data_IF_937489210611
#
_entry.id   IF_937489210611
#
_cell.length_a   1.000
_cell.length_b   1.000
_cell.length_c   1.000
_cell.angle_alpha   90.00
_cell.angle_beta   90.00
_cell.angle_gamma   90.00
#
_symmetry.space_group_name_H-M   'P 1'
#
loop_
_entity.id
_entity.type
_entity.pdbx_description
1 polymer ?
#
# COMPACT_ATOMS: atom_id res chain seq x y z
N UNK A 1 -2.28 1.41 -25.60
CA UNK A 1 -1.46 2.07 -24.15
C UNK A 1 -1.22 0.59 -23.44
N UNK A 2 -0.03 0.36 -23.21
CA UNK A 2 0.10 -0.80 -22.27
C UNK A 2 0.04 -0.33 -20.66
N UNK A 3 -0.43 -0.71 -19.65
CA UNK A 3 -0.58 -0.18 -18.34
C UNK A 3 0.50 -0.75 -17.41
N UNK A 4 1.85 -0.33 -17.03
CA UNK A 4 2.56 -1.11 -16.14
C UNK A 4 3.28 0.03 -14.83
N UNK A 5 4.40 -0.50 -14.31
CA UNK A 5 5.18 0.42 -13.80
C UNK A 5 6.91 0.20 -13.69
N UNK A 6 7.34 1.30 -13.35
CA UNK A 6 8.78 1.69 -13.46
C UNK A 6 9.61 0.44 -12.37
N UNK A 7 10.16 -0.25 -12.42
CA UNK A 7 11.30 -0.56 -11.79
C UNK A 7 13.05 -0.36 -12.16
N UNK A 8 14.20 -1.26 -10.98
CA UNK A 8 15.14 -1.29 -11.52
C UNK A 8 15.45 -2.45 -11.38
N UNK A 9 16.80 -2.66 -13.12
CA UNK A 9 17.56 -3.89 -13.31
C UNK A 9 18.54 -4.04 -12.26
N UNK A 10 18.65 -3.37 -11.13
CA UNK A 10 20.31 -3.41 -10.09
C UNK A 10 20.01 -4.20 -9.84
N UNK A 11 21.55 -4.73 -10.04
CA UNK A 11 22.27 -6.52 -9.68
C UNK A 11 20.50 -7.81 -9.70
N UNK A 12 19.96 -7.30 -10.81
CA UNK A 12 18.84 -8.61 -10.72
C UNK A 12 17.84 -8.37 -9.98
N UNK A 13 17.20 -7.68 -9.02
CA UNK A 13 16.52 -7.58 -8.19
C UNK A 13 15.54 -6.15 -9.10
N UNK A 14 14.32 -7.03 -9.33
CA UNK A 14 13.40 -5.49 -9.81
C UNK A 14 12.95 -4.61 -8.37
N UNK A 15 13.29 -3.44 -8.48
CA UNK A 15 12.98 -2.68 -7.32
C UNK A 15 11.89 -1.62 -7.73
N UNK A 16 10.58 -1.37 -7.21
CA UNK A 16 9.85 -0.54 -7.79
C UNK A 16 10.04 0.78 -7.54
N UNK A 17 10.13 0.65 -5.83
CA UNK A 17 10.56 2.02 -4.93
C UNK A 17 11.52 2.72 -6.11
N UNK A 18 12.77 2.19 -6.14
CA UNK A 18 13.58 3.15 -6.90
C UNK A 18 13.35 3.42 -8.01
N UNK A 19 12.53 2.64 -9.04
CA UNK A 19 12.05 2.38 -10.13
C UNK A 19 11.24 3.93 -10.50
N UNK A 20 10.48 3.82 -9.44
CA UNK A 20 9.84 4.92 -9.40
C UNK A 20 10.32 6.57 -9.08
N UNK A 21 11.37 6.51 -8.12
CA UNK A 21 12.06 7.56 -8.04
C UNK A 21 13.12 7.80 -9.19
N UNK A 22 13.39 6.80 -10.08
CA UNK A 22 14.09 7.08 -11.29
C UNK A 22 13.28 7.57 -12.27
N UNK A 23 11.84 6.76 -12.60
CA UNK A 23 10.67 7.25 -13.44
C UNK A 23 10.79 8.98 -13.01
N UNK A 24 10.37 9.43 -11.96
CA UNK A 24 10.41 10.68 -11.28
C UNK A 24 11.15 11.72 -11.81
N UNK A 25 12.59 11.34 -11.73
CA UNK A 25 13.44 12.25 -12.27
C UNK A 25 13.65 12.61 -13.90
N UNK A 26 13.19 11.32 -14.42
CA UNK A 26 12.87 11.50 -15.85
C UNK A 26 11.72 12.35 -16.26
N UNK A 27 10.56 12.30 -15.54
CA UNK A 27 9.87 13.72 -15.73
C UNK A 27 10.23 14.76 -15.76
N UNK A 28 11.32 15.08 -14.65
CA UNK A 28 11.85 16.28 -14.00
C UNK A 28 13.05 16.54 -15.23
N UNK A 29 13.18 15.94 -16.33
CA UNK A 29 14.17 16.14 -17.22
C UNK A 29 15.66 15.94 -16.42
N UNK A 30 15.69 15.49 -15.05
CA UNK A 30 16.94 15.18 -13.78
C UNK A 30 17.75 14.08 -13.96
N UNK A 31 17.06 13.12 -15.23
CA UNK A 31 17.81 11.52 -15.02
C UNK A 31 18.78 11.58 -15.91
N UNK A 32 20.17 10.71 -15.14
CA UNK A 32 20.97 10.50 -15.37
C UNK A 32 21.27 9.40 -16.64
N UNK A 33 22.01 8.85 -17.47
CA UNK A 33 22.22 8.34 -18.65
C UNK A 33 22.29 6.68 -18.12
N UNK A 34 22.95 6.69 -16.55
CA UNK A 34 22.99 5.38 -16.27
C UNK A 34 21.75 4.83 -15.60
N UNK A 35 21.15 5.63 -14.82
CA UNK A 35 19.75 5.28 -14.12
C UNK A 35 18.58 5.23 -15.47
N UNK A 36 18.90 5.90 -16.78
CA UNK A 36 17.92 5.68 -17.73
C UNK A 36 18.14 4.07 -18.30
N UNK A 37 19.68 3.52 -18.31
CA UNK A 37 19.94 2.53 -18.78
C UNK A 37 19.72 1.21 -18.31
N UNK A 38 19.18 2.21 -16.50
CA UNK A 38 18.59 0.59 -15.54
C UNK A 38 17.18 0.83 -15.23
N UNK A 39 16.06 1.51 -15.97
CA UNK A 39 15.04 2.05 -15.73
C UNK A 39 14.65 0.50 -17.00
N UNK A 40 13.37 -0.52 -16.09
CA UNK A 40 12.39 -1.34 -16.79
C UNK A 40 11.44 -1.10 -16.60
N UNK A 41 10.22 -1.79 -17.37
CA UNK A 41 8.97 -1.63 -17.18
C UNK A 41 8.19 -2.56 -17.02
N UNK A 42 7.77 -2.87 -16.19
CA UNK A 42 6.69 -4.14 -15.52
C UNK A 42 5.36 -4.15 -16.33
N UNK A 43 5.04 -4.62 -17.33
CA UNK A 43 3.76 -4.61 -17.86
C UNK A 43 2.64 -5.50 -17.31
N UNK A 44 1.07 -4.90 -16.98
CA UNK A 44 0.46 -5.49 -16.69
C UNK A 44 -1.13 -5.69 -17.41
N UNK A 45 -1.08 -5.00 -18.45
CA UNK A 45 -2.48 -4.73 -19.25
C UNK A 45 -2.35 -4.00 -20.38
N UNK A 46 -2.72 -4.34 -21.53
CA UNK A 46 -3.23 -3.40 -22.39
C UNK A 46 -4.03 -2.88 -22.62
N UNK A 47 -4.69 -2.32 -23.49
CA UNK A 47 -6.05 -1.51 -23.62
C UNK A 47 -5.55 -0.56 -24.96
N UNK A 48 -6.47 -1.10 -26.32
CA UNK A 48 -6.45 0.08 -27.39
C UNK A 48 -6.37 1.39 -26.78
N UNK A 49 -5.82 2.25 -27.88
CA UNK A 49 -5.82 4.16 -27.25
C UNK A 49 -7.20 4.24 -27.02
N UNK A 50 -7.63 4.10 -28.65
CA UNK A 50 -9.34 4.58 -28.55
C UNK A 50 -10.47 4.04 -27.59
N UNK A 51 -10.37 3.06 -26.94
CA UNK A 51 -11.12 2.23 -25.79
C UNK A 51 -10.45 3.03 -24.42
N UNK A 52 -9.23 3.21 -24.30
CA UNK A 52 -8.61 3.86 -23.22
C UNK A 52 -9.19 5.62 -22.90
N UNK A 53 -9.17 6.08 -24.02
CA UNK A 53 -9.93 7.31 -24.42
C UNK A 53 -11.44 7.44 -23.96
N UNK A 54 -12.28 6.51 -24.46
CA UNK A 54 -13.66 5.82 -24.21
C UNK A 54 -13.71 5.86 -22.63
N UNK A 55 -12.76 5.68 -22.55
CA UNK A 55 -12.87 4.92 -20.93
C UNK A 55 -13.41 3.59 -20.28
N UNK A 56 -13.19 2.16 -21.13
CA UNK A 56 -14.13 1.64 -21.14
C UNK A 56 -13.44 0.64 -22.65
N UNK A 57 -13.32 -0.44 -21.80
CA UNK A 57 -11.78 -1.87 -23.00
C UNK A 57 -13.73 -2.37 -23.63
N UNK A 58 -13.68 -2.97 -24.52
CA UNK A 58 -14.55 -4.20 -25.09
C UNK A 58 -14.16 -4.96 -24.53
N UNK A 59 -12.89 -5.63 -24.47
CA UNK A 59 -12.08 -6.76 -24.61
C UNK A 59 -11.62 -7.16 -23.10
N UNK A 60 -12.07 -8.68 -22.55
CA UNK A 60 -12.27 -9.11 -21.60
C UNK A 60 -10.22 -8.86 -21.05
N UNK A 61 -10.38 -9.42 -19.77
CA UNK A 61 -8.79 -9.30 -19.16
C UNK A 61 -7.87 -10.00 -20.07
N UNK A 62 -8.54 -11.12 -20.30
CA UNK A 62 -8.25 -12.52 -20.93
C UNK A 62 -7.25 -12.70 -22.23
N UNK A 63 -8.48 -11.43 -23.10
CA UNK A 63 -7.83 -11.00 -24.24
C UNK A 63 -6.85 -10.23 -24.52
N UNK A 64 -6.92 -9.19 -23.45
CA UNK A 64 -6.03 -7.78 -23.26
C UNK A 64 -4.19 -8.69 -22.84
N UNK A 65 -4.48 -9.34 -21.84
CA UNK A 65 -3.43 -10.30 -21.68
C UNK A 65 -2.49 -10.89 -22.79
N UNK A 66 -3.22 -11.59 -23.31
CA UNK A 66 -2.82 -12.29 -24.84
C UNK A 66 -2.07 -11.36 -25.73
N UNK A 67 -2.80 -10.44 -25.80
CA UNK A 67 -2.25 -9.17 -26.78
C UNK A 67 -1.05 -8.96 -26.06
N UNK A 68 -1.01 -8.46 -24.79
CA UNK A 68 0.11 -8.08 -24.13
C UNK A 68 1.35 -8.57 -24.66
N UNK A 69 1.31 -10.11 -23.90
CA UNK A 69 2.21 -11.22 -24.38
C UNK A 69 2.85 -11.46 -26.06
N UNK A 70 1.94 -10.88 -26.87
CA UNK A 70 2.19 -11.05 -28.04
C UNK A 70 2.76 -9.64 -28.91
N UNK A 71 3.17 -9.00 -28.08
CA UNK A 71 3.95 -7.71 -28.04
C UNK A 71 5.28 -8.14 -28.01
N UNK A 72 6.17 -7.65 -28.81
CA UNK A 72 7.45 -7.64 -29.07
C UNK A 72 8.41 -6.92 -27.66
N UNK A 73 8.60 -7.71 -26.79
CA UNK A 73 9.16 -6.89 -25.73
C UNK A 73 10.51 -6.41 -25.95
N UNK A 74 11.11 -5.49 -25.22
CA UNK A 74 12.46 -4.64 -25.31
C UNK A 74 13.25 -5.46 -23.89
N UNK A 75 14.45 -5.18 -24.18
CA UNK A 75 15.25 -4.92 -22.73
C UNK A 75 14.83 -4.27 -21.79
N UNK A 76 13.93 -3.16 -22.19
CA UNK A 76 13.09 -2.52 -20.95
C UNK A 76 11.89 -2.64 -20.80
N UNK A 77 11.16 -3.71 -21.26
CA UNK A 77 10.00 -4.11 -20.97
C UNK A 77 9.79 -5.40 -20.61
N UNK A 78 8.83 -5.86 -19.77
CA UNK A 78 8.16 -7.06 -19.59
C UNK A 78 7.21 -7.40 -19.01
N UNK A 79 6.56 -8.50 -19.14
CA UNK A 79 4.62 -8.68 -18.56
C UNK A 79 5.02 -9.21 -17.55
N UNK A 80 4.58 -9.05 -16.60
CA UNK A 80 3.95 -9.50 -14.98
C UNK A 80 4.04 -10.73 -15.01
N UNK A 81 4.56 -11.22 -14.01
CA UNK A 81 4.25 -13.06 -13.98
C UNK A 81 2.79 -13.21 -13.68
N UNK A 82 2.16 -14.23 -14.34
CA UNK A 82 0.33 -14.05 -13.86
C UNK A 82 0.28 -15.44 -14.10
N UNK A 83 -0.81 -15.66 -12.85
CA UNK A 83 -0.98 -17.17 -12.47
C UNK A 83 -2.41 -17.83 -12.74
N UNK A 84 -3.22 -18.53 -13.38
CA UNK A 84 -4.33 -18.58 -13.21
C UNK A 84 -4.48 -19.51 -11.92
N UNK A 85 -5.88 -19.35 -11.34
CA UNK A 85 -6.15 -19.59 -10.27
C UNK A 85 -7.45 -19.85 -10.01
N UNK A 86 -8.40 -21.24 -9.49
CA UNK A 86 -9.99 -21.28 -9.82
C UNK A 86 -10.36 -21.16 -8.53
N UNK A 87 -9.61 -21.46 -7.41
CA UNK A 87 -10.63 -21.60 -5.74
C UNK A 87 -9.23 -20.22 -5.18
N UNK A 88 -9.77 -19.61 -4.18
CA UNK A 88 -9.42 -19.32 -2.64
C UNK A 88 -8.03 -19.68 -2.49
N UNK A 89 -7.76 -21.22 -2.40
CA UNK A 89 -6.97 -21.84 -1.68
C UNK A 89 -5.95 -21.36 -2.46
N UNK A 90 -5.66 -21.51 -3.97
CA UNK A 90 -4.77 -21.32 -4.82
C UNK A 90 -4.43 -20.20 -4.64
N UNK A 91 -4.94 -19.21 -4.78
CA UNK A 91 -4.96 -17.61 -4.73
C UNK A 91 -3.67 -17.37 -3.79
N UNK A 92 -4.16 -18.35 -2.21
CA UNK A 92 -3.69 -18.08 -1.26
C UNK A 92 -2.37 -18.52 -0.57
N UNK A 93 -2.04 -19.46 -2.30
CA UNK A 93 -1.14 -20.36 -2.19
C UNK A 93 0.48 -19.52 -2.62
N UNK A 94 -0.22 -18.74 -3.52
CA UNK A 94 0.42 -17.90 -4.23
C UNK A 94 0.50 -16.89 -3.72
N UNK A 95 0.01 -16.20 -3.04
CA UNK A 95 0.28 -14.93 -2.19
C UNK A 95 1.16 -15.32 -1.40
N UNK A 96 1.28 -16.71 -0.24
CA UNK A 96 2.25 -17.13 0.57
C UNK A 96 3.67 -17.03 -0.11
N UNK A 97 3.68 -17.30 -1.75
CA UNK A 97 5.08 -17.33 -1.86
C UNK A 97 5.68 -16.19 -2.18
N UNK A 98 4.96 -14.98 -2.71
CA UNK A 98 5.18 -13.86 -2.72
C UNK A 98 5.68 -13.12 -1.48
N UNK A 99 4.86 -13.37 -0.32
CA UNK A 99 4.89 -12.83 1.00
C UNK A 99 5.91 -13.37 1.52
N UNK A 100 6.46 -14.50 1.24
CA UNK A 100 7.71 -15.27 1.77
C UNK A 100 8.64 -14.47 1.40
N UNK A 101 8.23 -13.95 -0.17
CA UNK A 101 9.66 -13.03 -0.70
C UNK A 101 9.40 -11.98 -0.65
N UNK A 102 9.30 -10.92 0.34
CA UNK A 102 9.12 -9.64 0.80
C UNK A 102 8.01 -9.09 -0.04
N UNK A 103 7.47 -9.37 -1.01
CA UNK A 103 6.63 -8.86 -1.63
C UNK A 103 5.13 -8.01 -1.43
N UNK A 104 4.76 -7.37 -1.43
CA UNK A 104 3.38 -6.32 -0.97
C UNK A 104 2.36 -7.82 -0.58
N UNK A 105 2.37 -8.14 -2.12
CA UNK A 105 1.41 -9.23 -1.98
C UNK A 105 1.08 -9.57 -3.60
N UNK A 106 -0.49 -9.97 -4.10
CA UNK A 106 -1.10 -10.17 -5.31
C UNK A 106 -2.36 -9.10 -5.64
N UNK A 107 -2.85 -9.25 -7.40
CA UNK A 107 -3.74 -8.97 -7.53
C UNK A 107 -4.28 -9.46 -8.15
N UNK A 108 -5.86 -10.25 -7.77
CA UNK A 108 -6.68 -10.64 -8.57
C UNK A 108 -7.75 -10.15 -9.45
N UNK A 109 -7.78 -10.73 -10.46
CA UNK A 109 -8.22 -9.86 -11.65
C UNK A 109 -9.16 -11.37 -12.24
N UNK A 110 -10.03 -10.65 -12.50
CA UNK A 110 -11.52 -11.70 -13.46
C UNK A 110 -10.67 -11.29 -14.95
N UNK A 111 -10.79 -12.88 -15.10
CA UNK A 111 -9.97 -13.32 -16.54
C UNK A 111 -11.39 -12.48 -17.77
N UNK A 112 -12.75 -12.60 -17.04
CA UNK A 112 -13.76 -11.53 -17.85
C UNK A 112 -13.93 -10.47 -17.72
N UNK A 113 -13.08 -10.01 -16.44
CA UNK A 113 -13.27 -8.31 -16.63
C UNK A 113 -13.24 -7.44 -17.72
N UNK A 114 -13.93 -6.74 -17.76
CA UNK A 114 -13.63 -5.50 -18.46
C UNK A 114 -13.08 -4.39 -17.93
N UNK A 115 -12.01 -3.90 -18.36
CA UNK A 115 -11.37 -2.48 -18.38
C UNK A 115 -12.35 -1.23 -17.92
N UNK A 116 -12.22 -0.51 -17.03
CA UNK A 116 -13.09 0.68 -17.06
C UNK A 116 -12.02 2.13 -16.40
N UNK A 117 -12.41 2.86 -16.53
CA UNK A 117 -11.59 4.23 -15.92
C UNK A 117 -11.98 4.69 -14.78
N UNK A 118 -12.21 3.79 -14.29
CA UNK A 118 -13.15 4.11 -12.44
C UNK A 118 -12.98 2.42 -11.84
N UNK A 119 -13.12 3.01 -10.67
CA UNK A 119 -12.65 1.86 -9.48
C UNK A 119 -13.53 0.51 -10.08
N UNK A 120 -12.95 -0.45 -10.33
CA UNK A 120 -13.24 -2.02 -10.62
C UNK A 120 -13.96 -3.32 -9.68
N UNK A 121 -14.56 -3.88 -9.50
CA UNK A 121 -15.07 -4.85 -9.12
C UNK A 121 -14.22 -5.75 -9.02
N UNK A 122 -13.62 -5.91 -10.63
CA UNK A 122 -13.10 -6.95 -10.98
C UNK A 122 -11.57 -7.18 -10.89
N UNK A 123 -11.02 -6.38 -9.92
CA UNK A 123 -9.56 -6.32 -9.59
C UNK A 123 -9.87 -6.29 -7.82
N UNK A 124 -9.17 -6.90 -7.64
CA UNK A 124 -9.05 -7.28 -5.57
C UNK A 124 -7.42 -7.23 -5.47
N UNK A 125 -7.21 -6.27 -4.39
CA UNK A 125 -5.56 -6.45 -4.08
C UNK A 125 -5.62 -7.47 -2.73
N UNK A 126 -5.00 -8.11 -3.30
CA UNK A 126 -4.71 -9.43 -1.76
C UNK A 126 -3.16 -8.68 -1.65
N UNK A 127 -3.55 -8.25 -0.29
CA UNK A 127 -2.04 -8.04 0.09
C UNK A 127 -1.95 -8.19 1.87
N UNK A 128 -0.49 -8.01 2.43
CA UNK A 128 -0.56 -7.99 3.74
C UNK A 128 -1.42 -6.94 4.52
N UNK A 129 -1.97 -7.22 5.20
CA UNK A 129 -2.32 -6.33 6.23
C UNK A 129 -1.54 -6.45 7.94
N UNK A 130 -1.43 -5.40 8.30
CA UNK A 130 -0.87 -5.74 9.62
C UNK A 130 -1.48 -5.05 10.89
N UNK A 131 -1.74 -5.57 11.73
CA UNK A 131 -2.27 -4.58 12.96
C UNK A 131 -1.19 -4.76 14.27
N UNK A 132 -0.91 -3.23 15.00
CA UNK A 132 -0.60 -3.31 15.96
C UNK A 132 -1.62 -2.03 16.96
N UNK A 133 -1.16 -3.15 18.30
CA UNK A 133 -2.09 -1.79 19.57
C UNK A 133 -1.07 -0.62 19.83
N UNK A 134 -1.38 0.12 19.89
CA UNK A 134 -0.52 1.94 19.93
C UNK A 134 -1.14 2.47 21.06
N UNK A 135 -0.45 2.89 21.92
CA UNK A 135 -1.06 4.15 22.64
C UNK A 135 -1.13 5.47 22.21
N UNK A 136 -2.18 6.06 22.47
CA UNK A 136 -2.72 7.35 21.37
C UNK A 136 -1.73 8.29 22.70
N UNK A 137 -0.95 9.34 22.22
CA UNK A 137 -0.90 10.34 22.89
C UNK A 137 -1.36 11.68 22.25
N UNK A 138 -1.76 11.66 21.40
CA UNK A 138 -2.01 13.47 21.39
C UNK A 138 -3.17 13.11 20.20
N UNK A 139 -4.54 14.07 19.82
CA UNK A 139 -5.39 13.88 19.09
C UNK A 139 -5.37 15.43 18.08
N UNK A 140 -5.20 15.27 17.02
CA UNK A 140 -4.81 16.50 16.28
C UNK A 140 -6.75 16.95 15.33
N UNK A 141 -6.89 18.12 15.19
CA UNK A 141 -8.21 18.42 14.31
C UNK A 141 -7.08 18.17 12.64
N UNK A 142 -8.57 17.99 12.27
CA UNK A 142 -8.22 18.25 10.65
C UNK A 142 -7.49 19.29 10.19
N UNK A 143 -7.22 19.18 8.87
CA UNK A 143 -6.51 20.67 8.42
C UNK A 143 -7.56 21.54 7.79
N UNK A 144 -6.68 22.69 8.46
CA UNK A 144 -8.10 23.95 7.98
C UNK A 144 -8.64 24.22 6.80
N UNK A 145 -9.73 24.57 6.80
CA UNK A 145 -10.76 24.53 5.42
C UNK A 145 -11.07 23.51 5.29
N UNK A 146 -10.97 22.60 6.19
CA UNK A 146 -11.57 20.96 5.29
C UNK A 146 -12.64 20.45 6.43
N UNK A 147 -13.35 19.26 5.60
CA UNK A 147 -14.24 19.23 6.90
C UNK A 147 -14.42 18.53 8.29
N UNK A 148 -13.06 18.28 8.62
CA UNK A 148 -12.76 17.90 9.85
C UNK A 148 -11.92 18.75 10.82
N UNK A 149 -11.57 20.07 10.62
CA UNK A 149 -10.77 21.36 11.18
C UNK A 149 -11.43 21.84 12.24
N UNK A 150 -12.40 21.16 12.88
CA UNK A 150 -12.51 21.63 14.21
C UNK A 150 -13.47 20.21 15.01
N UNK A 151 -12.85 19.26 14.45
CA UNK A 151 -12.87 17.84 15.50
C UNK A 151 -12.09 16.85 14.96
N UNK A 152 -11.55 15.57 15.58
CA UNK A 152 -10.42 14.87 15.28
C UNK A 152 -9.94 14.37 13.97
N UNK A 153 -9.03 14.62 13.55
CA UNK A 153 -8.70 14.54 12.17
C UNK A 153 -7.79 13.15 11.87
N UNK A 154 -6.75 13.30 13.17
CA UNK A 154 -5.79 12.09 13.37
C UNK A 154 -5.16 12.02 14.67
N UNK A 155 -5.24 10.11 15.06
CA UNK A 155 -4.87 9.93 16.76
C UNK A 155 -3.36 9.77 16.51
N UNK A 156 -2.57 10.89 17.11
CA UNK A 156 -1.02 10.49 17.10
C UNK A 156 -0.98 9.64 18.29
N UNK A 157 -0.29 8.37 17.52
CA UNK A 157 -0.45 7.07 18.28
C UNK A 157 1.51 6.71 18.85
N UNK A 158 1.73 6.10 19.50
CA UNK A 158 3.01 5.71 19.79
C UNK A 158 3.25 3.95 19.93
N UNK A 159 4.07 3.47 19.69
CA UNK A 159 4.67 1.73 20.60
C UNK A 159 5.09 2.50 22.03
N UNK A 160 4.76 1.15 23.24
CA UNK A 160 5.61 1.45 25.06
C UNK A 160 6.85 1.70 24.63
N UNK A 161 7.53 1.40 23.45
CA UNK A 161 9.25 1.95 23.53
C UNK A 161 9.27 3.41 23.05
N UNK A 162 8.47 3.95 22.37
CA UNK A 162 8.18 4.89 21.60
C UNK A 162 9.36 5.02 19.82
N UNK A 163 9.90 4.14 19.75
CA UNK A 163 10.43 3.97 18.69
C UNK A 163 9.67 4.17 17.31
N UNK A 164 8.41 3.95 17.63
CA UNK A 164 7.50 4.36 16.34
C UNK A 164 6.48 5.33 16.76
N UNK A 165 6.29 6.25 16.01
CA UNK A 165 4.87 7.22 15.97
C UNK A 165 4.69 7.57 14.40
N UNK A 166 2.99 7.83 14.70
CA UNK A 166 2.53 7.97 13.81
C UNK A 166 0.74 8.45 14.08
N UNK A 167 0.66 9.26 13.11
CA UNK A 167 -0.74 9.89 12.85
C UNK A 167 -2.06 8.95 12.03
N UNK A 168 -2.73 8.45 13.07
CA UNK A 168 -3.61 7.44 12.55
C UNK A 168 -4.80 8.16 11.86
N UNK A 169 -5.53 7.78 11.13
CA UNK A 169 -6.63 7.76 10.49
C UNK A 169 -7.62 7.06 10.88
N UNK A 170 -9.11 7.37 9.62
CA UNK A 170 -9.70 5.79 9.22
C UNK A 170 -11.69 6.03 10.38
N UNK A 171 -11.42 7.05 11.50
CA UNK A 171 -12.18 7.03 12.19
C UNK A 171 -13.54 7.46 11.42
N UNK A 172 -14.86 6.94 11.77
CA UNK A 172 -15.81 7.74 11.18
C UNK A 172 -16.42 8.97 11.91
N UNK A 173 -17.03 9.77 11.35
CA UNK A 173 -17.81 11.21 12.09
C UNK A 173 -17.91 10.94 13.43
N UNK A 174 -18.47 10.30 13.77
CA UNK A 174 -19.36 10.03 15.39
C UNK A 174 -17.90 9.44 15.97
N UNK A 175 -17.11 8.88 15.55
CA UNK A 175 -16.04 8.13 16.32
C UNK A 175 -14.63 9.43 16.46
N UNK A 176 -14.72 10.48 15.48
CA UNK A 176 -13.83 11.61 15.43
C UNK A 176 -14.41 12.77 16.23
N UNK A 177 -15.90 13.13 15.99
CA UNK A 177 -16.09 14.18 17.41
C UNK A 177 -16.34 13.55 19.26
N UNK A 178 -16.04 11.83 19.03
CA UNK A 178 -15.90 11.79 20.62
C UNK A 178 -14.65 11.78 20.71
N UNK A 179 -13.42 11.42 20.30
CA UNK A 179 -12.46 11.40 20.22
C UNK A 179 -11.59 12.86 20.29
N UNK A 180 -12.22 13.88 19.78
CA UNK A 180 -11.95 15.45 19.95
C UNK A 180 -12.62 15.72 21.04
N UNK A 181 -13.43 15.47 21.68
CA UNK A 181 -14.69 15.58 23.09
C UNK A 181 -13.53 15.71 24.14
N UNK A 182 -13.21 14.16 23.85
CA UNK A 182 -12.54 13.20 25.07
C UNK A 182 -10.47 13.94 24.84
N UNK A 183 -10.19 14.17 23.85
CA UNK A 183 -9.13 14.15 23.76
C UNK A 183 -7.63 14.03 24.90
N UNK A 184 -8.16 14.93 25.65
CA UNK A 184 -7.15 15.49 27.09
C UNK A 184 -7.48 13.80 27.84
N UNK A 185 -8.44 13.67 28.38
CA UNK A 185 -8.98 12.62 29.12
C UNK A 185 -8.13 11.01 28.43
N UNK A 186 -8.71 10.71 26.79
CA UNK A 186 -7.85 9.56 26.42
C UNK A 186 -6.39 9.77 26.59
N UNK A 187 -5.67 10.70 26.08
CA UNK A 187 -4.00 10.56 26.75
C UNK A 187 -3.38 10.78 28.46
N UNK A 188 -4.68 11.13 29.13
CA UNK A 188 -4.20 10.80 30.40
C UNK A 188 -4.31 9.33 31.02
N UNK A 189 -5.64 8.96 30.50
CA UNK A 189 -6.39 7.31 31.04
C UNK A 189 -4.98 6.22 29.78
N UNK A 190 -4.17 7.08 28.68
CA UNK A 190 -3.57 6.04 28.37
C UNK A 190 -4.00 5.20 27.24
N UNK A 191 -4.90 5.72 26.58
CA UNK A 191 -5.51 4.78 25.62
C UNK A 191 -5.14 4.17 24.54
N UNK A 192 -5.15 3.00 24.48
CA UNK A 192 -5.33 1.89 23.49
C UNK A 192 -5.73 2.04 22.18
N UNK A 193 -5.79 1.62 21.56
CA UNK A 193 -6.04 1.58 19.68
C UNK A 193 -5.34 0.43 18.89
N UNK A 194 -6.04 -0.42 18.31
CA UNK A 194 -5.61 -0.52 17.11
C UNK A 194 -5.60 -0.47 15.73
N UNK A 195 -4.36 -0.27 15.40
CA UNK A 195 -3.89 0.53 13.99
C UNK A 195 -3.31 -0.55 13.11
N UNK A 196 -4.25 -0.50 11.73
CA UNK A 196 -3.79 -1.31 11.17
C UNK A 196 -2.81 -0.51 10.03
N UNK A 197 -1.68 -1.03 9.37
CA UNK A 197 -0.88 -0.69 8.55
C UNK A 197 -0.38 -1.42 7.04
N UNK A 198 0.21 -0.82 6.30
CA UNK A 198 1.08 -1.94 5.12
C UNK A 198 2.94 -1.66 5.53
N UNK A 199 3.01 -1.16 6.48
CA UNK A 199 4.70 -1.28 6.69
C UNK A 199 5.18 -0.58 7.64
N UNK A 200 6.10 -0.55 8.26
CA UNK A 200 7.04 0.03 8.95
C UNK A 200 7.94 1.21 7.95
N UNK A 201 8.12 2.11 7.88
CA UNK A 201 8.93 3.01 7.60
C UNK A 201 10.06 4.02 8.67
N UNK A 202 11.17 4.27 7.95
CA UNK A 202 11.99 4.86 8.90
C UNK A 202 12.86 5.97 7.77
N UNK A 203 12.67 7.36 8.09
CA UNK A 203 12.88 8.75 7.30
C UNK A 203 14.22 8.48 7.19
N UNK A 204 15.31 8.74 6.14
CA UNK A 204 16.64 8.78 6.47
C UNK A 204 16.97 9.81 7.59
N UNK A 205 18.35 9.32 8.36
CA UNK A 205 18.19 10.19 9.58
C UNK A 205 17.45 10.50 10.81
N UNK A 206 15.60 9.81 10.69
CA UNK A 206 15.22 10.03 11.99
C UNK A 206 15.84 9.14 12.85
N UNK A 207 15.12 9.44 14.08
CA UNK A 207 15.49 8.45 15.54
C UNK A 207 14.07 7.55 15.51
N UNK A 208 13.17 8.18 15.11
CA UNK A 208 11.95 7.27 15.15
C UNK A 208 11.04 6.93 14.11
N UNK A 209 10.65 5.47 14.07
CA UNK A 209 10.28 4.96 13.09
C UNK A 209 8.63 5.36 12.56
N UNK A 210 7.58 5.27 11.43
CA UNK A 210 6.61 5.61 11.22
C UNK A 210 5.95 4.21 10.74
N UNK A 211 4.43 4.54 10.24
CA UNK A 211 3.99 3.17 9.85
C UNK A 211 3.15 3.73 8.59
N UNK A 212 3.22 2.84 7.94
CA UNK A 212 2.74 3.17 6.65
C UNK A 212 1.62 3.01 5.74
N UNK A 213 0.62 3.96 5.63
CA UNK A 213 -0.81 3.85 5.38
C UNK A 213 -1.82 3.58 7.02
N UNK A 214 -1.49 4.00 8.12
CA UNK A 214 -1.89 3.78 9.11
C UNK A 214 -3.66 4.14 9.26
N UNK A 215 -4.50 3.03 9.64
CA UNK A 215 -5.46 3.46 9.72
C UNK A 215 -6.09 3.29 11.04
N UNK A 216 -7.06 3.74 12.20
CA UNK A 216 -7.44 3.16 13.21
C UNK A 216 -8.67 2.50 13.00
N UNK A 217 -8.64 1.67 13.38
CA UNK A 217 -9.92 0.14 13.46
C UNK A 217 -10.59 0.20 14.82
N UNK A 218 -10.05 -0.04 15.62
CA UNK A 218 -10.81 0.56 17.21
C UNK A 218 -10.18 0.43 18.48
N UNK A 219 -10.90 1.03 19.19
CA UNK A 219 -9.85 1.16 20.63
C UNK A 219 -9.98 -0.18 21.34
N UNK A 220 -8.87 -0.62 22.24
CA UNK A 220 -8.24 -1.96 22.74
C UNK A 220 -8.88 -1.36 24.25
N UNK A 221 -9.94 -1.73 24.91
CA UNK A 221 -10.49 -1.58 26.20
C UNK A 221 -9.74 -2.81 27.37
N UNK A 222 -9.82 -4.20 26.41
CA UNK A 222 -8.98 -5.00 26.95
C UNK A 222 -7.18 -5.11 26.90
N UNK A 223 -6.97 -3.97 26.46
CA UNK A 223 -5.07 -3.77 26.78
C UNK A 223 -4.93 -2.56 27.51
N UNK A 224 -3.43 -2.81 27.97
CA UNK A 224 -3.24 -2.01 29.44
C UNK A 224 -1.66 -1.62 28.61
N UNK A 225 -1.13 -2.27 27.45
CA UNK A 225 0.28 -2.15 27.22
C UNK A 225 0.33 -1.85 25.62
N UNK A 226 0.86 -1.20 24.93
CA UNK A 226 0.96 -1.26 23.62
C UNK A 226 1.72 -1.97 22.70
N UNK A 227 2.02 -2.33 21.78
CA UNK A 227 2.98 -3.25 21.34
C UNK A 227 4.32 -2.37 21.29
N UNK A 228 5.80 -3.13 21.24
CA UNK A 228 6.86 -2.71 21.12
C UNK A 228 6.82 -2.74 19.16
N UNK A 229 7.99 -2.09 19.05
CA UNK A 229 8.81 -2.29 17.66
C UNK A 229 9.41 -3.23 17.15
N UNK A 230 9.81 -4.47 18.09
CA UNK A 230 10.52 -5.56 18.06
C UNK A 230 9.26 -6.68 17.61
N UNK A 231 8.15 -6.50 18.72
CA UNK A 231 6.44 -7.02 18.50
C UNK A 231 5.99 -6.99 16.80
N UNK A 232 6.38 -5.43 16.53
CA UNK A 232 5.50 -4.92 15.03
C UNK A 232 6.61 -5.66 14.28
N UNK A 233 7.55 -5.97 14.04
CA UNK A 233 8.72 -6.33 13.04
C UNK A 233 8.49 -8.14 13.23
N UNK A 234 8.75 -8.94 14.54
CA UNK A 234 8.21 -9.96 14.65
C UNK A 234 6.71 -10.36 14.02
N UNK A 235 5.52 -9.53 13.86
CA UNK A 235 4.63 -10.02 13.58
C UNK A 235 4.59 -9.65 12.07
N UNK A 236 5.48 -9.19 11.15
CA UNK A 236 5.68 -9.53 9.88
C UNK A 236 6.19 -10.86 9.21
N UNK A 237 6.90 -11.12 10.55
CA UNK A 237 7.85 -12.20 9.64
C UNK A 237 6.81 -13.39 10.23
N UNK A 238 5.98 -13.17 11.18
CA UNK A 238 4.92 -15.04 11.14
C UNK A 238 4.37 -14.59 10.37
N UNK A 239 3.65 -14.05 9.31
CA UNK A 239 2.50 -14.13 8.65
C UNK A 239 3.45 -14.48 7.00
N UNK A 240 4.81 -14.97 7.18
CA UNK A 240 5.30 -15.10 6.09
C UNK A 240 5.72 -16.77 6.17
N UNK A 241 5.19 -17.50 7.06
CA UNK A 241 5.13 -19.03 6.79
C UNK A 241 3.23 -19.21 6.97
#
# INVERSE_FOLDING_TARGET
MALGEPHTTTEGIADRSTGNGIYNKAVKGTISAAEEAGLHFVLWDLIPYDQWQAGKSKNDYQTRLAQLNELNHTVFTSVIETHIVRNLDEATAIYSKYIALDLEGIILKNMKGLWTNTRSKDQVKFKQVMSADLLVIGVKPGKDGKKYSEIAGTLTCTTACRLVEVDASGMSDKEREWFWINREQIVLDGMIVEVEYNGIVKRRGAEVSSLFLPQFVKIRDDKTVANTLEELQESKSKVSL
#
